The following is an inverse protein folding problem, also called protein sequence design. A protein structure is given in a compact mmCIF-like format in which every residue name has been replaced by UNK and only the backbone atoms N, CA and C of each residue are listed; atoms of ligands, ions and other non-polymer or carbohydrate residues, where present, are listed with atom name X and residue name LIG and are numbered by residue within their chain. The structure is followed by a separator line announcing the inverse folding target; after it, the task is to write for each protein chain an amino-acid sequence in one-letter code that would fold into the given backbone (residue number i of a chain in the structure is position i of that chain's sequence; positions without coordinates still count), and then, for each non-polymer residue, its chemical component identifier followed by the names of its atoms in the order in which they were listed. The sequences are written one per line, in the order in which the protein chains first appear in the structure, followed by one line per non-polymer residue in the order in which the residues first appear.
data_IF_529902554518
#
_entry.id   IF_529902554518
#
_cell.length_a   1.000
_cell.length_b   1.000
_cell.length_c   1.000
_cell.angle_alpha   90.00
_cell.angle_beta   90.00
_cell.angle_gamma   90.00
#
_symmetry.space_group_name_H-M   'P 1'
#
loop_
_entity.id
_entity.type
_entity.pdbx_description
1 polymer ?
#
# COMPACT_ATOMS: atom_id res chain seq x y z
N UNK A 1 10.99 9.00 18.91
CA UNK A 1 11.40 9.66 18.43
C UNK A 1 12.94 9.69 17.73
N UNK A 2 13.76 8.80 19.21
CA UNK A 2 15.14 8.52 19.37
C UNK A 2 15.53 7.14 18.02
N UNK A 3 14.68 7.06 16.98
CA UNK A 3 15.41 6.17 16.53
C UNK A 3 17.08 6.35 15.71
N UNK A 4 17.24 7.78 15.65
CA UNK A 4 18.09 8.34 14.88
C UNK A 4 18.51 9.69 15.49
N UNK A 5 20.09 9.13 15.94
CA UNK A 5 20.54 10.69 16.62
C UNK A 5 21.34 11.17 15.32
N UNK A 6 21.14 12.47 14.98
CA UNK A 6 22.07 13.35 14.16
C UNK A 6 23.28 13.95 15.04
N UNK A 7 24.13 13.82 14.99
CA UNK A 7 25.27 14.77 15.70
C UNK A 7 25.72 15.86 14.56
N UNK A 8 25.83 17.22 14.44
CA UNK A 8 25.99 18.23 13.63
C UNK A 8 26.04 19.34 14.46
N UNK A 9 26.86 20.21 13.75
CA UNK A 9 27.33 21.43 14.46
C UNK A 9 26.51 22.87 14.04
N UNK A 10 24.95 22.44 13.21
CA UNK A 10 24.36 23.85 12.31
C UNK A 10 23.14 23.06 13.76
N UNK A 11 23.06 23.58 14.64
CA UNK A 11 21.54 23.47 14.99
C UNK A 11 20.36 23.61 14.60
N UNK A 12 20.40 24.75 13.73
CA UNK A 12 19.27 25.13 12.39
C UNK A 12 18.33 23.77 11.64
N UNK A 13 19.85 23.06 11.18
CA UNK A 13 19.86 21.75 10.31
C UNK A 13 19.79 20.38 11.34
N UNK A 14 19.96 20.00 12.29
CA UNK A 14 19.36 19.37 13.21
C UNK A 14 17.43 19.54 13.49
N UNK A 15 17.33 20.79 13.81
CA UNK A 15 16.40 21.24 14.12
C UNK A 15 15.00 20.83 12.57
N UNK A 16 16.08 20.93 11.44
CA UNK A 16 15.23 20.98 10.48
C UNK A 16 15.33 19.30 10.31
N UNK A 17 15.36 18.51 10.57
CA UNK A 17 15.97 17.26 10.58
C UNK A 17 14.61 16.57 11.41
N UNK A 18 14.95 16.65 12.82
CA UNK A 18 14.17 16.23 12.83
C UNK A 18 12.54 16.84 13.14
N UNK A 19 12.81 18.12 12.84
CA UNK A 19 11.21 18.68 12.00
C UNK A 19 10.93 18.02 10.73
N UNK A 20 11.50 17.83 9.71
CA UNK A 20 11.31 16.64 9.15
C UNK A 20 10.91 15.28 9.18
N UNK A 21 11.27 14.52 10.14
CA UNK A 21 10.91 13.06 10.62
C UNK A 21 9.16 13.04 11.77
N UNK A 22 9.26 14.28 12.32
CA UNK A 22 7.90 14.81 12.68
C UNK A 22 6.96 14.69 11.62
N UNK A 23 6.97 15.54 10.76
CA UNK A 23 6.11 15.92 9.39
C UNK A 23 5.59 14.40 9.22
N UNK A 24 6.95 13.67 8.87
CA UNK A 24 6.47 12.32 8.07
C UNK A 24 6.26 11.12 8.98
N UNK A 25 6.16 11.67 9.80
CA UNK A 25 4.78 10.77 10.59
C UNK A 25 3.76 11.03 10.69
N UNK A 26 3.05 11.98 10.15
CA UNK A 26 1.61 12.44 10.31
C UNK A 26 1.06 11.07 9.35
N UNK A 27 1.19 10.59 8.24
CA UNK A 27 1.20 9.30 7.62
C UNK A 27 1.66 8.56 7.75
N UNK A 28 1.58 6.95 7.61
CA UNK A 28 -0.16 6.88 7.66
C UNK A 28 -0.70 6.91 8.86
N UNK A 29 -2.04 7.49 8.97
CA UNK A 29 -2.77 7.18 10.30
C UNK A 29 -2.96 6.01 10.94
N UNK A 30 -2.95 6.40 12.64
CA UNK A 30 -3.35 5.22 13.39
C UNK A 30 -5.14 5.37 13.28
N UNK A 31 -5.81 4.42 12.80
CA UNK A 31 -7.75 4.04 13.17
C UNK A 31 -7.81 3.65 13.94
N UNK A 32 -7.12 2.76 15.25
CA UNK A 32 -7.54 1.96 15.94
C UNK A 32 -7.51 3.00 17.45
N UNK A 33 -8.64 2.86 18.13
CA UNK A 33 -8.90 3.23 19.72
C UNK A 33 -8.05 2.53 20.35
N UNK A 34 -7.91 3.17 21.75
CA UNK A 34 -6.86 2.57 22.82
C UNK A 34 -7.43 1.18 23.11
N UNK A 35 -9.09 0.81 23.08
CA UNK A 35 -9.67 -0.62 23.72
C UNK A 35 -9.23 -1.21 22.65
N UNK A 36 -8.76 -1.28 21.18
CA UNK A 36 -8.87 -1.70 20.09
C UNK A 36 -9.93 -2.14 19.30
N UNK A 37 -10.42 -1.08 19.27
CA UNK A 37 -12.09 -0.48 18.66
C UNK A 37 -11.42 -0.14 17.00
N UNK A 38 -11.71 -0.24 15.70
CA UNK A 38 -11.52 0.35 14.49
C UNK A 38 -12.47 0.16 13.43
N UNK A 39 -12.81 1.35 12.58
CA UNK A 39 -13.93 1.15 11.27
C UNK A 39 -13.05 -0.31 10.55
N UNK A 40 -14.24 -1.30 9.66
CA UNK A 40 -13.83 -1.98 9.08
C UNK A 40 -13.77 -1.40 7.62
N UNK A 41 -12.55 -1.27 7.16
CA UNK A 41 -12.00 -0.59 5.69
C UNK A 41 -13.03 -1.11 4.48
N UNK A 42 -13.20 0.47 4.10
CA UNK A 42 -14.72 0.47 2.88
C UNK A 42 -16.20 0.79 4.03
N UNK A 43 -16.36 -0.11 4.90
CA UNK A 43 -17.91 -0.16 5.34
C UNK A 43 -18.05 0.66 6.72
N UNK A 44 -17.08 0.76 7.32
CA UNK A 44 -16.96 1.76 8.46
C UNK A 44 -17.55 0.94 9.60
N UNK A 45 -18.24 -0.14 9.69
CA UNK A 45 -18.51 -0.79 10.80
C UNK A 45 -17.70 -0.85 11.83
N UNK A 46 -17.95 -0.29 13.03
CA UNK A 46 -16.84 -0.84 14.17
C UNK A 46 -16.28 -2.42 14.33
N UNK A 47 -15.87 -2.77 14.39
CA UNK A 47 -14.70 -4.44 14.76
C UNK A 47 -13.83 -3.73 16.01
N UNK A 48 -13.06 -5.06 16.50
CA UNK A 48 -12.81 -4.87 17.39
C UNK A 48 -11.51 -5.65 17.21
N UNK A 49 -9.98 -5.08 17.92
CA UNK A 49 -9.08 -6.23 17.17
C UNK A 49 -8.97 -7.45 18.42
N UNK A 50 -8.84 -8.73 17.57
CA UNK A 50 -9.14 -9.79 18.57
C UNK A 50 -7.53 -9.94 19.48
N UNK A 51 -7.50 -9.83 20.55
CA UNK A 51 -6.21 -10.16 21.28
C UNK A 51 -5.67 -11.45 21.43
N UNK A 52 -6.13 -12.25 20.66
CA UNK A 52 -5.72 -13.67 20.51
C UNK A 52 -4.49 -13.43 19.32
N UNK A 53 -5.21 -13.03 18.02
CA UNK A 53 -4.13 -12.91 17.39
C UNK A 53 -2.95 -11.99 17.08
N UNK A 54 -2.52 -11.66 18.26
CA UNK A 54 -1.44 -10.94 18.57
C UNK A 54 -0.19 -11.74 18.47
N UNK A 55 -0.73 -12.77 18.43
CA UNK A 55 1.02 -13.96 18.57
C UNK A 55 1.49 -13.94 17.56
N UNK A 56 1.27 -13.94 16.06
CA UNK A 56 1.41 -14.12 14.58
C UNK A 56 2.20 -13.04 14.18
N UNK A 57 1.03 -12.21 13.29
CA UNK A 57 1.05 -10.91 12.86
C UNK A 57 0.99 -9.92 13.27
N UNK A 58 -0.06 -9.54 13.74
CA UNK A 58 -1.32 -8.73 14.44
C UNK A 58 -0.53 -7.64 15.11
N UNK A 59 -0.98 -6.27 14.96
CA UNK A 59 -0.51 -5.12 15.79
C UNK A 59 -1.98 -4.74 16.73
N UNK A 60 -2.32 -4.44 17.75
CA UNK A 60 -3.32 -3.91 18.09
C UNK A 60 -3.24 -2.40 18.11
N UNK A 61 -2.74 -1.95 16.16
CA UNK A 61 -3.72 -0.64 16.02
C UNK A 61 -2.92 -0.91 14.48
N UNK A 62 -4.57 -0.50 13.67
CA UNK A 62 -4.75 -0.31 12.30
C UNK A 62 -4.39 0.85 11.23
N UNK A 63 -3.86 1.21 10.47
CA UNK A 63 -3.29 2.22 9.76
C UNK A 63 -3.94 2.50 8.67
N UNK A 64 -4.24 3.93 8.23
CA UNK A 64 -5.09 4.21 7.38
C UNK A 64 -4.27 5.49 6.77
N UNK A 65 -5.19 6.03 5.31
CA UNK A 65 -4.66 6.97 4.90
C UNK A 65 -3.30 6.96 4.20
N UNK A 66 -2.43 5.80 3.38
CA UNK A 66 -2.13 5.94 3.11
C UNK A 66 -1.96 6.63 1.55
N UNK A 67 -1.65 7.57 1.75
CA UNK A 67 -0.89 8.79 0.51
C UNK A 67 -0.07 8.05 -0.71
N UNK A 68 -0.59 6.65 -0.97
CA UNK A 68 0.28 5.63 -1.58
C UNK A 68 1.76 6.22 -2.63
N UNK A 69 1.05 6.87 -3.60
CA UNK A 69 1.79 7.20 -4.95
C UNK A 69 2.94 8.19 -4.19
N UNK A 70 2.53 8.71 -2.73
CA UNK A 70 3.58 9.84 -2.18
C UNK A 70 4.81 9.06 -1.41
N UNK A 71 4.15 8.11 -0.83
CA UNK A 71 5.01 7.90 0.43
C UNK A 71 5.44 6.30 -0.16
N UNK A 72 5.34 5.92 -0.73
CA UNK A 72 5.86 4.54 -1.46
C UNK A 72 7.38 4.63 -1.63
N UNK A 73 8.03 6.02 -2.53
CA UNK A 73 9.26 6.36 -2.85
C UNK A 73 10.15 6.77 -2.00
N UNK A 74 10.04 7.25 -0.94
CA UNK A 74 10.95 7.60 0.06
C UNK A 74 10.69 7.26 1.74
N UNK A 75 9.24 7.05 2.07
CA UNK A 75 8.95 7.51 3.64
C UNK A 75 8.79 5.70 3.81
N UNK A 76 7.82 4.96 3.41
CA UNK A 76 7.55 3.48 3.54
C UNK A 76 9.03 2.64 3.65
N UNK A 77 9.96 2.98 2.36
CA UNK A 77 11.93 2.50 2.34
C UNK A 77 12.33 3.27 3.81
N UNK A 78 12.25 4.19 3.97
CA UNK A 78 12.65 4.47 5.04
C UNK A 78 12.76 4.19 6.31
N UNK A 79 10.81 3.61 6.75
CA UNK A 79 10.58 3.17 7.89
C UNK A 79 10.63 1.85 7.79
N UNK A 80 10.60 0.91 6.79
CA UNK A 80 11.80 -0.54 6.43
C UNK A 80 12.56 -0.22 7.48
N UNK A 81 13.70 0.65 7.82
CA UNK A 81 15.11 0.26 7.94
C UNK A 81 15.01 1.13 9.37
N UNK A 82 14.85 2.16 9.94
CA UNK A 82 14.56 2.75 10.83
C UNK A 82 13.35 2.59 12.16
N UNK A 83 12.41 1.95 11.42
CA UNK A 83 11.02 1.75 12.75
C UNK A 83 10.54 -0.07 11.78
N UNK A 84 11.20 -0.97 11.51
CA UNK A 84 10.90 -2.20 11.00
C UNK A 84 9.73 -2.62 11.34
N UNK A 85 9.22 -2.71 12.84
CA UNK A 85 8.58 -3.42 13.25
C UNK A 85 7.02 -2.58 12.96
N UNK A 86 6.94 -0.93 13.11
CA UNK A 86 6.03 -0.33 13.24
C UNK A 86 5.86 -0.15 11.31
N UNK A 87 6.93 -0.02 10.62
CA UNK A 87 6.34 -0.39 9.06
C UNK A 87 6.31 -1.71 8.95
N UNK A 88 5.78 -3.05 9.77
CA UNK A 88 4.98 -4.46 9.78
C UNK A 88 3.86 -4.02 9.77
N UNK A 89 3.66 -3.43 10.72
CA UNK A 89 2.22 -3.33 11.01
C UNK A 89 1.34 -2.35 10.07
N UNK A 90 1.70 -1.28 9.57
CA UNK A 90 1.50 -0.95 8.33
C UNK A 90 0.90 -1.67 7.29
N UNK A 91 2.24 -2.84 6.50
CA UNK A 91 1.80 -3.58 5.76
C UNK A 91 1.13 -4.41 5.92
N UNK A 92 0.89 -4.69 7.37
CA UNK A 92 -0.52 -5.86 7.51
C UNK A 92 -1.39 -4.98 8.00
N UNK A 93 -2.06 -3.74 7.79
CA UNK A 93 -2.91 -2.90 7.46
C UNK A 93 -3.42 -2.58 6.06
N UNK A 94 -2.53 -2.70 4.98
CA UNK A 94 -2.62 -2.96 3.67
C UNK A 94 -3.49 -4.73 3.61
N UNK A 95 -3.03 -5.53 3.88
CA UNK A 95 -3.70 -6.55 3.65
C UNK A 95 -4.74 -7.24 4.40
N UNK A 96 -4.88 -6.30 5.36
CA UNK A 96 -6.02 -6.41 6.19
C UNK A 96 -7.44 -5.80 5.32
N UNK A 97 -6.90 -4.57 4.82
CA UNK A 97 -7.60 -4.05 3.70
C UNK A 97 -8.27 -4.57 2.68
N UNK A 98 -7.05 -5.29 2.29
CA UNK A 98 -7.68 -7.04 1.37
C UNK A 98 -8.71 -7.18 1.68
N UNK A 99 -8.25 -8.10 2.76
CA UNK A 99 -9.43 -8.60 2.88
C UNK A 99 -10.98 -8.37 3.78
N UNK A 100 -11.12 -7.47 3.96
CA UNK A 100 -12.16 -6.52 4.05
C UNK A 100 -12.52 -6.16 3.23
N UNK A 101 -12.10 -5.40 2.22
CA UNK A 101 -12.81 -4.75 0.86
C UNK A 101 -12.39 -5.28 -0.37
N UNK A 102 -12.11 -6.80 -0.15
CA UNK A 102 -11.54 -7.87 -1.12
C UNK A 102 -10.70 -7.39 -2.47
N UNK A 103 -9.56 -6.40 -2.55
CA UNK A 103 -8.83 -5.79 -3.08
C UNK A 103 -7.82 -4.88 -2.54
N UNK A 104 -6.51 -5.08 -2.89
CA UNK A 104 -5.66 -4.47 -2.15
C UNK A 104 -5.72 -2.81 -2.63
N UNK A 105 -5.57 -1.66 -1.82
CA UNK A 105 -6.66 -0.59 -2.48
C UNK A 105 -5.07 0.08 -3.37
N UNK A 106 -5.60 0.70 -4.05
CA UNK A 106 -4.83 2.11 -5.21
C UNK A 106 -4.51 3.41 -4.56
N UNK A 107 -4.94 3.71 -3.46
CA UNK A 107 -5.04 4.90 -2.75
C UNK A 107 -5.84 4.65 -1.55
N UNK A 108 -5.81 4.17 -0.38
CA UNK A 108 -6.50 4.47 0.49
C UNK A 108 -6.82 5.62 1.23
N UNK A 109 -7.64 5.84 1.72
CA UNK A 109 -8.21 7.50 2.42
C UNK A 109 -9.48 7.40 2.67
N UNK A 110 -9.88 8.00 3.95
CA UNK A 110 -11.11 8.50 4.40
C UNK A 110 -11.44 6.80 4.93
N UNK A 111 -10.82 5.70 5.24
CA UNK A 111 -11.06 4.31 5.20
C UNK A 111 -12.06 4.37 4.09
N UNK A 112 -11.21 4.28 3.05
CA UNK A 112 -12.28 3.72 1.36
C UNK A 112 -10.95 4.15 0.44
N UNK A 113 -11.84 2.92 -0.32
CA UNK A 113 -10.82 3.02 -1.57
C UNK A 113 -11.17 4.13 -2.14
N UNK A 114 -10.24 4.85 -2.94
CA UNK A 114 -10.37 6.12 -3.62
C UNK A 114 -9.79 5.37 -4.93
N UNK A 115 -9.72 6.35 -6.37
CA UNK A 115 -9.43 6.23 -7.41
C UNK A 115 -8.58 7.53 -7.71
N UNK A 116 -8.05 8.40 -6.50
CA UNK A 116 -7.12 9.21 -6.42
C UNK A 116 -5.47 9.02 -6.58
N UNK A 117 -5.17 9.67 -7.43
CA UNK A 117 -3.76 9.08 -8.16
C UNK A 117 -3.31 7.55 -9.00
N UNK A 118 -2.50 7.18 -9.46
CA UNK A 118 -2.41 6.25 -10.62
C UNK A 118 -1.43 5.69 -9.70
N UNK A 119 -1.15 3.97 -9.98
CA UNK A 119 -0.36 2.83 -9.88
C UNK A 119 -1.16 1.76 -8.93
N UNK A 120 -0.32 1.71 -8.64
CA UNK A 120 -0.67 0.07 -7.58
C UNK A 120 0.14 -0.23 -6.31
N UNK A 121 1.07 0.96 -6.03
CA UNK A 121 1.87 1.23 -5.31
C UNK A 121 1.83 0.77 -3.86
N UNK A 122 0.81 -0.01 -3.15
CA UNK A 122 0.51 -1.15 -2.58
C UNK A 122 1.56 -2.00 -2.45
N UNK A 123 1.45 -2.91 -3.62
CA UNK A 123 2.15 -3.68 -4.09
C UNK A 123 4.06 -3.40 -3.95
N UNK A 124 4.53 -2.65 -4.32
CA UNK A 124 5.54 -2.02 -4.07
C UNK A 124 6.06 -1.71 -2.52
N UNK A 125 5.16 -1.47 -1.99
CA UNK A 125 5.55 -0.79 -0.46
C UNK A 125 5.50 -2.41 0.65
N UNK A 126 4.52 -3.65 -0.11
CA UNK A 126 4.91 -5.22 0.21
C UNK A 126 5.79 -6.07 -0.05
N UNK A 127 6.42 -5.53 -1.29
CA UNK A 127 7.72 -5.79 -2.00
C UNK A 127 8.50 -5.73 -1.39
N UNK A 128 8.95 -4.42 -1.19
CA UNK A 128 9.88 -3.26 -0.43
C UNK A 128 10.38 -4.00 1.01
N UNK A 129 9.54 -3.91 1.54
CA UNK A 129 9.36 -4.23 2.93
C UNK A 129 9.65 -5.69 2.97
N UNK A 130 8.72 -6.56 2.66
CA UNK A 130 9.71 -7.78 2.63
C UNK A 130 10.97 -8.20 2.15
N UNK A 131 11.41 -7.33 1.29
CA UNK A 131 12.77 -7.01 0.64
C UNK A 131 13.87 -6.86 1.84
N UNK A 132 13.32 -5.99 2.61
CA UNK A 132 14.16 -5.30 3.60
C UNK A 132 14.27 -6.02 4.90
N UNK A 133 13.63 -7.33 4.89
CA UNK A 133 13.55 -7.84 6.41
C UNK A 133 12.28 -7.88 7.09
N UNK A 134 11.75 -7.24 6.88
CA UNK A 134 10.61 -6.48 7.54
C UNK A 134 9.34 -7.98 7.19
N UNK A 135 9.48 -8.75 8.33
CA UNK A 135 8.26 -9.78 8.34
C UNK A 135 7.21 -10.15 9.51
N UNK A 136 6.55 -9.24 10.04
CA UNK A 136 5.88 -8.96 10.87
C UNK A 136 4.19 -8.45 10.30
N UNK A 137 4.43 -9.28 9.13
CA UNK A 137 2.73 -9.07 8.24
C UNK A 137 2.83 -10.54 7.39
N UNK A 138 1.55 -10.73 7.51
CA UNK A 138 1.20 -11.85 6.46
C UNK A 138 1.65 -11.64 5.16
N UNK A 139 2.76 -12.67 4.50
CA UNK A 139 3.50 -12.57 3.34
C UNK A 139 3.02 -13.00 2.39
N UNK A 140 2.30 -14.24 2.58
CA UNK A 140 1.47 -15.08 1.95
C UNK A 140 0.35 -14.53 1.11
N UNK A 141 -0.50 -13.60 1.90
CA UNK A 141 -1.86 -13.36 1.83
C UNK A 141 -1.79 -11.57 1.09
N UNK A 142 -0.72 -11.16 1.20
CA UNK A 142 0.15 -9.73 0.67
C UNK A 142 0.11 -10.05 -0.73
N UNK A 143 0.92 -11.56 -1.19
CA UNK A 143 1.39 -11.92 -2.51
C UNK A 143 -0.17 -11.91 -3.27
N UNK A 144 -0.94 -12.70 -2.68
CA UNK A 144 -2.29 -13.14 -3.08
C UNK A 144 -3.09 -11.64 -3.50
N UNK A 145 -2.59 -10.75 -2.27
CA UNK A 145 -3.75 -9.78 -3.25
C UNK A 145 -2.93 -8.71 -3.82
N UNK A 146 -1.45 -8.93 -4.38
CA UNK A 146 -0.72 -8.24 -5.39
C UNK A 146 -1.49 -8.82 -6.80
N UNK A 147 -0.98 -10.03 -6.94
CA UNK A 147 -1.48 -10.87 -7.67
C UNK A 147 -2.63 -10.52 -8.17
N UNK A 148 -3.84 -10.76 -7.10
CA UNK A 148 -5.21 -10.73 -7.87
C UNK A 148 -4.61 -8.78 -8.45
N UNK A 149 -4.26 -7.74 -7.69
CA UNK A 149 -4.70 -6.64 -8.51
C UNK A 149 -3.68 -6.99 -9.86
N UNK A 150 -2.79 -7.70 -9.91
CA UNK A 150 -2.00 -7.30 -10.95
C UNK A 150 -2.86 -8.33 -12.48
N UNK A 151 -3.53 -9.30 -12.11
CA UNK A 151 -4.48 -10.36 -13.21
C UNK A 151 -5.93 -9.81 -13.43
N UNK A 152 -6.89 -9.32 -12.31
CA UNK A 152 -7.79 -9.33 -12.10
C UNK A 152 -8.31 -8.15 -12.67
N UNK A 153 -9.67 -8.52 -13.15
CA UNK A 153 -10.57 -7.02 -13.12
C UNK A 153 -11.46 -6.94 -11.76
N UNK A 154 -12.32 -5.76 -12.41
CA UNK A 154 -13.51 -5.52 -11.00
C UNK A 154 -14.54 -6.38 -11.90
N UNK A 155 -15.86 -6.82 -10.88
CA UNK A 155 -16.87 -7.12 -11.40
C UNK A 155 -18.13 -6.29 -11.81
N UNK A 156 -17.82 -5.25 -11.29
CA UNK A 156 -18.49 -3.93 -11.54
C UNK A 156 -17.93 -2.81 -12.13
N UNK A 157 -18.40 -1.64 -13.01
CA UNK A 157 -18.10 -0.53 -13.39
C UNK A 157 -17.99 0.59 -12.07
N UNK A 158 -18.74 0.12 -10.78
CA UNK A 158 -18.82 0.51 -9.62
C UNK A 158 -17.87 0.55 -8.89
N UNK A 159 -17.12 -0.74 -8.94
CA UNK A 159 -15.72 -0.99 -8.23
C UNK A 159 -14.53 -0.12 -9.31
N UNK A 160 -14.60 -0.76 -10.45
CA UNK A 160 -13.78 -0.19 -11.38
C UNK A 160 -13.38 1.16 -11.26
N UNK A 161 -14.41 2.02 -11.24
CA UNK A 161 -14.54 4.03 -10.97
C UNK A 161 -14.07 3.84 -9.77
N UNK A 162 -14.31 3.34 -8.59
CA UNK A 162 -14.00 3.67 -7.26
C UNK A 162 -12.43 3.09 -6.32
N UNK A 163 -11.27 2.78 -7.92
CA UNK A 163 -10.50 2.71 -7.67
C UNK A 163 -10.09 0.93 -7.32
N UNK A 164 -10.84 -0.09 -7.09
CA UNK A 164 -11.03 -1.33 -6.43
C UNK A 164 -10.26 -1.82 -7.87
N UNK A 165 -9.11 -3.07 -7.49
CA UNK A 165 -8.42 -3.27 -8.86
C UNK A 165 -7.91 -1.92 -9.86
N UNK A 166 -6.93 -2.50 -10.94
CA UNK A 166 -5.90 -1.72 -11.53
C UNK A 166 -6.59 -1.21 -12.82
N UNK A 167 -7.14 0.17 -12.79
CA UNK A 167 -7.87 0.65 -14.12
C UNK A 167 -7.46 0.48 -15.40
N UNK A 168 -8.06 -0.21 -16.73
CA UNK A 168 -7.42 -0.54 -17.86
C UNK A 168 -6.57 -1.67 -17.99
N UNK A 169 -6.72 -2.76 -16.90
CA UNK A 169 -5.58 -3.40 -16.52
C UNK A 169 -5.88 -4.73 -18.01
N UNK A 170 -7.03 -4.76 -18.32
CA UNK A 170 -7.03 -5.13 -19.65
C UNK A 170 -6.74 -4.84 -21.19
N UNK A 171 -6.42 -4.29 -21.52
CA UNK A 171 -5.87 -3.05 -21.89
C UNK A 171 -4.52 -3.12 -21.89
N UNK A 172 -4.08 -2.97 -20.95
CA UNK A 172 -2.71 -3.34 -20.44
C UNK A 172 -2.46 -4.86 -20.81
N UNK A 173 -2.94 -6.19 -20.25
CA UNK A 173 -2.49 -7.27 -20.89
C UNK A 173 -2.25 -7.51 -21.73
N UNK A 174 -3.75 -6.84 -22.84
CA UNK A 174 -3.35 -7.21 -24.22
C UNK A 174 -2.57 -6.63 -25.21
N UNK A 175 -2.26 -5.26 -24.30
CA UNK A 175 -1.63 -4.63 -25.70
C UNK A 175 -0.05 -4.39 -25.00
N UNK A 176 0.53 -4.48 -24.15
CA UNK A 176 0.89 -4.66 -23.05
C UNK A 176 1.34 -2.92 -22.80
N UNK A 177 0.56 -1.71 -23.29
CA UNK A 177 0.53 -0.58 -22.51
C UNK A 177 -1.31 0.05 -22.45
N UNK A 178 -1.59 1.04 -22.03
CA UNK A 178 -2.84 1.48 -22.39
C UNK A 178 -2.83 2.22 -23.48
N UNK A 179 -4.02 2.32 -24.03
CA UNK A 179 -4.38 3.23 -25.56
C UNK A 179 -5.28 4.40 -24.42
N UNK A 180 -4.74 5.59 -25.33
CA UNK A 180 -5.37 6.38 -24.92
C UNK A 180 -7.08 7.03 -25.10
N UNK A 181 -7.47 5.95 -25.77
CA UNK A 181 -9.07 5.54 -26.12
C UNK A 181 -9.63 5.25 -24.43
N UNK A 182 -8.64 4.63 -24.18
CA UNK A 182 -9.26 3.66 -22.56
C UNK A 182 -8.65 4.59 -21.48
N UNK A 183 -9.98 4.89 -21.62
CA UNK A 183 -10.48 5.91 -20.43
C UNK A 183 -11.64 6.13 -19.35
N UNK A 184 -11.75 6.03 -18.44
CA UNK A 184 -12.95 6.37 -17.32
C UNK A 184 -13.38 7.68 -17.49
N UNK A 185 -14.31 8.37 -17.75
CA UNK A 185 -14.58 9.74 -18.05
C UNK A 185 -15.55 10.25 -16.78
N UNK A 186 -15.97 9.41 -16.21
CA UNK A 186 -16.58 9.28 -14.94
C UNK A 186 -15.73 9.31 -13.55
N UNK A 187 -14.56 8.98 -13.79
CA UNK A 187 -13.73 8.59 -12.50
C UNK A 187 -12.68 9.94 -12.66
N UNK A 188 -12.33 10.13 -11.53
CA UNK A 188 -10.64 10.86 -11.04
C UNK A 188 -10.02 10.88 -11.74
N UNK A 189 -9.10 11.54 -12.09
CA UNK A 189 -7.71 10.78 -13.55
C UNK A 189 -7.88 10.56 -14.37
N UNK A 190 -8.78 11.00 -15.76
CA UNK A 190 -9.02 10.47 -17.15
C UNK A 190 -8.24 10.00 -17.81
N UNK A 191 -6.93 10.93 -17.97
CA UNK A 191 -6.06 10.79 -18.72
C UNK A 191 -4.67 10.52 -18.56
N UNK A 192 -4.42 9.65 -17.62
CA UNK A 192 -3.18 9.13 -17.26
C UNK A 192 -2.75 7.92 -18.09
N UNK A 193 -2.93 7.46 -19.13
CA UNK A 193 -2.85 6.24 -19.79
C UNK A 193 -1.47 6.00 -19.92
N UNK A 194 -0.42 6.72 -20.34
CA UNK A 194 0.92 6.77 -20.25
C UNK A 194 1.72 6.69 -19.04
N UNK A 195 1.46 7.16 -18.49
CA UNK A 195 1.90 7.45 -16.99
C UNK A 195 1.35 5.94 -16.22
N UNK A 196 0.29 5.88 -16.04
CA UNK A 196 -0.30 4.19 -15.50
C UNK A 196 0.26 3.49 -16.24
N UNK A 197 0.50 3.29 -17.62
CA UNK A 197 1.33 2.19 -17.96
C UNK A 197 2.58 1.88 -17.31
N UNK A 198 3.62 3.07 -17.15
CA UNK A 198 4.80 3.17 -16.97
C UNK A 198 4.53 2.83 -15.34
N UNK A 199 3.93 3.49 -14.32
CA UNK A 199 3.61 2.62 -13.45
C UNK A 199 3.08 1.38 -12.86
N UNK A 200 2.56 0.75 -13.61
CA UNK A 200 1.99 -0.69 -13.78
C UNK A 200 3.40 -1.61 -14.02
N UNK A 201 4.17 -1.64 -14.76
CA UNK A 201 5.50 -2.10 -15.31
C UNK A 201 5.88 -1.80 -14.15
N UNK A 202 6.32 -0.99 -13.30
CA UNK A 202 6.75 -1.11 -12.17
C UNK A 202 6.11 -1.98 -11.05
N UNK A 203 5.03 -1.49 -11.12
CA UNK A 203 3.94 -2.33 -10.22
C UNK A 203 4.29 -4.10 -10.13
N UNK A 204 4.20 -4.51 -11.50
CA UNK A 204 4.61 -6.06 -11.90
C UNK A 204 5.81 -6.25 -11.18
N UNK A 205 7.24 -4.96 -11.76
CA UNK A 205 8.12 -5.86 -11.18
C UNK A 205 8.74 -6.25 -9.67
N UNK A 206 7.34 -4.93 -9.01
CA UNK A 206 7.41 -5.64 -7.36
C UNK A 206 6.70 -6.72 -7.49
N UNK A 207 5.46 -6.86 -7.99
CA UNK A 207 4.90 -8.28 -7.35
C UNK A 207 5.79 -9.39 -7.87
N UNK A 208 6.49 -9.51 -9.35
CA UNK A 208 8.00 -10.50 -9.51
C UNK A 208 9.07 -10.42 -9.03
N UNK A 209 9.03 -9.46 -7.93
CA UNK A 209 10.01 -9.83 -6.69
C UNK A 209 9.38 -10.56 -5.81
N UNK A 210 8.51 -10.14 -5.27
CA UNK A 210 7.75 -10.47 -4.31
C UNK A 210 7.52 -12.59 -4.65
N UNK A 211 7.17 -12.75 -5.53
CA UNK A 211 7.31 -13.77 -6.07
C UNK A 211 8.46 -15.00 -6.52
N UNK A 212 9.46 -13.76 -6.48
CA UNK A 212 10.32 -15.02 -6.01
C UNK A 212 10.65 -14.79 -5.09
N UNK A 213 11.06 -14.13 -4.11
CA UNK A 213 11.46 -14.03 -2.36
C UNK A 213 10.39 -14.90 -1.87
N UNK A 214 8.85 -15.42 -2.27
CA UNK A 214 8.76 -16.78 -1.26
C UNK A 214 8.18 -17.93 -2.26
N UNK A 215 9.26 -17.80 -3.96
CA UNK A 215 9.18 -19.43 -4.02
C UNK A 215 7.89 -19.38 -5.27
N UNK A 216 7.85 -18.63 -6.04
CA UNK A 216 6.56 -18.63 -6.46
C UNK A 216 7.18 -18.46 -8.47
N UNK A 217 8.01 -19.06 -8.25
CA UNK A 217 8.71 -18.90 -9.81
C UNK A 217 8.01 -18.88 -11.27
N UNK A 218 6.80 -19.58 -11.52
CA UNK A 218 6.07 -19.36 -12.51
C UNK A 218 5.66 -17.94 -12.56
N UNK A 219 4.91 -17.36 -11.47
CA UNK A 219 4.97 -16.23 -11.69
C UNK A 219 6.10 -14.83 -11.39
N UNK A 220 6.91 -15.62 -11.55
CA UNK A 220 8.21 -14.44 -11.69
C UNK A 220 9.02 -14.57 -13.04
N UNK A 221 8.37 -15.31 -13.91
CA UNK A 221 8.95 -15.45 -15.21
C UNK A 221 8.25 -14.89 -16.34
#
# INVERSE_FOLDING_TARGET
MHTIDVVYSDTAKVNQFYGAMYRASFLPREMSDCNGDYPEFSTGITKHIDPSLLSLHSSLKKYGDFSMWDIYRAQLPLYNIVVPTLSGRMMQSLVDMYQEGGWLPIFPCWNSYTAAMIGDHCSVALADAYAKGVRNFDADKAYEAMRKNAFETPKSFAEYKNGMGRRALESYLRYAYIPLEDSVKEAFHTCEQTSRTLEYAFDDFAVAQMAKMLGHDDDYN
#
